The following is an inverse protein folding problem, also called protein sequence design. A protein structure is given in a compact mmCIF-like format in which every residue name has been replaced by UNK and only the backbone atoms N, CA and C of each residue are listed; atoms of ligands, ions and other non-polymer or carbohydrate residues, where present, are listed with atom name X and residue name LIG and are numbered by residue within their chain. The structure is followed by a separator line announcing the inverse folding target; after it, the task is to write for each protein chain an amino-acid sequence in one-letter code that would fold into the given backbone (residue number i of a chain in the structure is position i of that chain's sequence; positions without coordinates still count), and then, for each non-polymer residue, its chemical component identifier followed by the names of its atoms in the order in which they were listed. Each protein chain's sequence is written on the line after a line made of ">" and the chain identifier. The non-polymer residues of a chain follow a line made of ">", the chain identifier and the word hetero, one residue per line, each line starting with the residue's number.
data_IF_099070834818
#
_entry.id   IF_099070834818
#
_cell.length_a   1.000
_cell.length_b   1.000
_cell.length_c   1.000
_cell.angle_alpha   90.00
_cell.angle_beta   90.00
_cell.angle_gamma   90.00
#
_symmetry.space_group_name_H-M   'P 1'
#
loop_
_entity.id
_entity.type
_entity.pdbx_description
1 polymer ?
#
# COMPACT_ATOMS: atom_id res chain seq x y z
N UNK A 1 16.32 16.04 25.08
CA UNK A 1 17.03 15.95 23.91
C UNK A 1 17.08 17.24 23.27
N UNK A 2 18.76 17.00 21.91
CA UNK A 2 18.85 18.25 21.78
C UNK A 2 17.91 19.11 20.54
N UNK A 3 18.33 20.12 19.94
CA UNK A 3 18.20 20.44 18.94
C UNK A 3 18.85 19.47 17.64
N UNK A 4 19.90 19.04 17.72
CA UNK A 4 21.02 18.21 16.58
C UNK A 4 20.00 17.29 16.47
N UNK A 5 19.86 16.49 17.69
CA UNK A 5 18.92 15.11 18.08
C UNK A 5 17.71 15.19 17.27
N UNK A 6 17.19 16.31 17.70
CA UNK A 6 15.94 16.51 17.07
C UNK A 6 15.40 16.96 15.70
N UNK A 7 16.28 17.30 15.21
CA UNK A 7 16.67 17.91 13.89
C UNK A 7 16.89 16.13 12.69
N UNK A 8 17.61 15.79 13.37
CA UNK A 8 17.90 14.50 12.78
C UNK A 8 16.79 13.47 12.73
N UNK A 9 15.84 13.61 14.11
CA UNK A 9 14.56 13.07 14.08
C UNK A 9 13.11 13.61 13.43
N UNK A 10 13.47 14.21 13.29
CA UNK A 10 12.03 15.33 12.35
C UNK A 10 12.70 15.36 10.81
N UNK A 11 13.54 15.17 10.33
CA UNK A 11 14.27 14.84 8.85
C UNK A 11 14.09 16.75 8.86
N UNK A 12 14.31 17.28 9.30
CA UNK A 12 15.06 18.68 9.11
C UNK A 12 15.75 19.22 9.72
N UNK A 13 16.33 20.44 8.86
CA UNK A 13 17.57 21.33 9.70
C UNK A 13 17.49 21.92 10.85
N UNK A 14 18.90 21.86 11.84
CA UNK A 14 18.53 22.59 13.06
C UNK A 14 18.35 23.86 13.67
N UNK A 15 18.42 24.45 12.44
CA UNK A 15 17.57 26.01 12.12
C UNK A 15 15.69 26.25 11.83
N UNK A 16 15.62 25.20 11.40
CA UNK A 16 13.68 24.68 11.46
C UNK A 16 13.34 24.08 12.70
N UNK A 17 13.94 23.87 13.01
CA UNK A 17 13.35 23.25 15.03
C UNK A 17 13.39 24.17 16.02
N UNK A 18 15.08 24.89 15.74
CA UNK A 18 14.83 26.55 16.40
C UNK A 18 13.99 27.36 16.36
N UNK A 19 13.35 27.57 14.83
CA UNK A 19 12.00 28.37 14.40
C UNK A 19 10.77 27.92 15.34
N UNK A 20 10.66 26.26 15.16
CA UNK A 20 9.24 25.63 15.53
C UNK A 20 9.28 25.91 17.04
N UNK A 21 10.38 26.25 18.08
CA UNK A 21 10.65 26.11 19.21
C UNK A 21 10.15 27.46 19.44
N UNK A 22 11.02 28.54 18.63
CA UNK A 22 10.23 30.10 19.00
C UNK A 22 8.59 30.20 18.61
N UNK A 23 8.30 29.52 17.35
CA UNK A 23 6.56 29.42 17.35
C UNK A 23 5.76 28.54 18.26
N UNK A 24 6.35 28.09 19.70
CA UNK A 24 5.87 27.49 20.54
C UNK A 24 5.05 26.15 20.11
N UNK A 25 5.67 25.81 19.03
CA UNK A 25 5.12 24.14 18.34
C UNK A 25 5.54 23.04 18.92
N UNK A 26 7.39 23.19 19.73
CA UNK A 26 8.16 22.16 20.01
C UNK A 26 8.49 22.90 21.44
N UNK A 27 7.77 22.02 22.48
CA UNK A 27 8.30 22.52 23.79
C UNK A 27 9.63 22.53 24.56
N UNK A 28 10.22 23.30 24.43
CA UNK A 28 11.61 23.60 24.88
C UNK A 28 12.12 24.30 26.15
N UNK A 29 12.90 24.12 27.06
CA UNK A 29 13.35 24.93 27.65
C UNK A 29 15.31 24.94 27.70
N UNK A 30 15.89 26.34 28.20
CA UNK A 30 16.89 26.52 27.83
C UNK A 30 17.64 25.89 29.41
N UNK A 31 19.23 25.41 28.61
CA UNK A 31 20.06 24.36 29.51
C UNK A 31 21.37 25.00 29.52
N UNK A 32 22.00 26.17 30.26
CA UNK A 32 23.12 26.81 29.86
C UNK A 32 22.89 27.18 28.32
N UNK A 33 24.09 26.91 27.57
CA UNK A 33 23.57 28.17 26.30
C UNK A 33 22.89 27.60 24.73
N UNK A 34 22.32 25.93 25.30
CA UNK A 34 21.38 25.44 24.62
C UNK A 34 19.78 25.20 25.04
N UNK A 35 19.39 24.68 24.17
CA UNK A 35 17.50 24.02 24.39
C UNK A 35 17.61 22.69 24.62
N UNK A 36 17.14 22.10 25.83
CA UNK A 36 16.56 20.54 26.08
C UNK A 36 14.97 20.79 25.79
N UNK A 37 14.74 20.08 24.63
CA UNK A 37 13.50 19.50 24.09
C UNK A 37 12.56 18.51 25.14
N UNK A 38 11.88 18.60 25.71
CA UNK A 38 10.72 17.88 26.48
C UNK A 38 9.76 16.50 26.16
N UNK A 39 10.15 16.86 24.75
CA UNK A 39 9.69 15.51 24.29
C UNK A 39 8.97 16.30 22.64
N UNK A 40 10.02 15.46 21.78
CA UNK A 40 9.26 15.51 20.33
C UNK A 40 8.06 15.10 20.42
N UNK A 41 6.90 15.22 20.23
CA UNK A 41 5.52 14.30 19.93
C UNK A 41 6.35 13.63 18.54
N UNK A 42 5.97 11.87 18.92
CA UNK A 42 6.66 11.02 17.55
C UNK A 42 6.32 11.64 16.07
N UNK A 43 8.04 12.20 15.60
CA UNK A 43 7.33 12.42 13.64
C UNK A 43 6.17 12.43 13.61
N UNK A 44 5.86 13.45 12.82
CA UNK A 44 4.13 13.17 12.01
C UNK A 44 4.97 12.92 10.76
N UNK A 45 5.33 11.46 10.58
CA UNK A 45 6.09 11.41 9.63
C UNK A 45 5.29 11.07 8.23
N UNK A 46 3.66 10.15 9.00
CA UNK A 46 2.52 10.01 8.53
C UNK A 46 1.06 10.41 8.59
N UNK A 47 0.98 11.72 7.68
CA UNK A 47 -0.52 12.20 8.48
C UNK A 47 -1.98 10.82 8.58
N UNK A 48 -2.55 10.67 9.08
CA UNK A 48 -3.44 9.95 9.19
C UNK A 48 -4.32 10.28 7.82
N UNK A 49 -4.49 9.04 7.00
CA UNK A 49 -6.26 8.88 6.39
C UNK A 49 -7.08 9.87 5.85
N UNK A 50 -7.76 10.02 5.46
CA UNK A 50 -9.27 10.42 5.34
C UNK A 50 -10.14 9.53 5.81
N UNK A 51 -11.27 9.63 6.43
CA UNK A 51 -12.09 8.49 6.31
C UNK A 51 -12.21 7.53 4.99
N UNK A 52 -12.94 8.36 4.50
CA UNK A 52 -12.74 7.92 2.76
C UNK A 52 -11.77 7.11 2.28
N UNK A 53 -10.51 7.74 2.24
CA UNK A 53 -9.11 6.79 1.76
C UNK A 53 -8.94 5.45 2.69
N UNK A 54 -9.31 5.58 4.21
CA UNK A 54 -9.50 4.86 4.86
C UNK A 54 -10.02 3.67 4.72
N UNK A 55 -11.71 4.08 4.25
CA UNK A 55 -12.22 2.77 3.70
C UNK A 55 -12.33 2.37 2.42
N UNK A 56 -11.92 3.12 1.46
CA UNK A 56 -11.25 2.89 0.12
C UNK A 56 -10.06 1.71 0.02
N UNK A 57 -8.96 1.56 1.60
CA UNK A 57 -7.87 1.13 1.47
C UNK A 57 -8.52 -0.58 2.10
N UNK A 58 -9.65 -0.57 3.10
CA UNK A 58 -10.18 -1.62 4.08
C UNK A 58 -10.58 -2.61 2.69
N UNK A 59 -11.57 -1.71 2.15
CA UNK A 59 -12.23 -2.45 1.16
C UNK A 59 -11.42 -2.97 -0.08
N UNK A 60 -10.36 -2.56 -0.56
CA UNK A 60 -9.71 -2.86 -1.68
C UNK A 60 -8.43 -3.87 -0.42
N UNK A 61 -8.12 -3.85 0.33
CA UNK A 61 -7.41 -4.95 1.41
C UNK A 61 -8.22 -6.14 1.17
N UNK A 62 -9.64 -6.05 1.56
CA UNK A 62 -10.14 -7.18 1.88
C UNK A 62 -10.76 -7.48 0.82
N UNK A 63 -11.24 -7.26 -0.11
CA UNK A 63 -11.49 -7.83 -1.61
C UNK A 63 -9.98 -7.76 -2.57
N UNK A 64 -8.82 -7.85 -1.73
CA UNK A 64 -7.65 -8.37 -2.38
C UNK A 64 -7.63 -7.37 -4.30
N UNK A 65 -8.15 -6.30 -4.43
CA UNK A 65 -8.47 -5.82 -5.41
C UNK A 65 -9.06 -4.32 -5.85
N UNK A 66 -8.48 -3.50 -6.49
CA UNK A 66 -8.99 -2.18 -6.40
C UNK A 66 -10.46 -1.76 -7.20
N UNK A 67 -11.06 -2.41 -7.00
CA UNK A 67 -12.47 -2.56 -7.88
C UNK A 67 -13.44 -1.40 -7.36
N UNK A 68 -14.00 -0.75 -8.68
CA UNK A 68 -15.05 0.50 -8.01
C UNK A 68 -13.82 1.77 -8.14
N UNK A 69 -12.57 1.38 -7.90
CA UNK A 69 -11.86 3.09 -7.39
C UNK A 69 -11.08 3.06 -9.32
N UNK A 70 -11.25 4.57 -9.53
CA UNK A 70 -10.67 5.14 -11.32
C UNK A 70 -10.19 6.03 -10.52
N UNK A 71 -8.94 6.45 -11.50
CA UNK A 71 -7.96 7.45 -11.74
C UNK A 71 -7.50 7.81 -10.26
N UNK A 72 -7.24 8.41 -9.70
CA UNK A 72 -6.33 8.80 -8.87
C UNK A 72 -6.23 8.07 -7.02
N UNK A 73 -7.57 8.32 -7.10
CA UNK A 73 -8.59 6.99 -5.74
C UNK A 73 -7.72 5.73 -6.00
N UNK A 74 -7.56 4.92 -7.43
CA UNK A 74 -7.12 3.98 -7.87
C UNK A 74 -5.52 4.09 -7.71
N UNK A 75 -4.86 4.80 -7.94
CA UNK A 75 -3.23 5.07 -8.25
C UNK A 75 -3.01 5.36 -6.09
N UNK A 76 -3.69 5.97 -5.53
CA UNK A 76 -3.49 6.45 -4.54
C UNK A 76 -3.29 5.03 -3.59
N UNK A 77 -4.54 3.89 -3.61
CA UNK A 77 -4.71 3.01 -2.95
C UNK A 77 -3.65 1.98 -3.43
N UNK A 78 -3.57 1.56 -4.44
CA UNK A 78 -2.34 0.96 -4.72
C UNK A 78 -1.31 1.29 -4.18
N UNK A 79 -0.57 2.65 -4.31
CA UNK A 79 0.68 2.51 -3.28
C UNK A 79 0.80 2.68 -2.14
N UNK A 80 -0.80 2.91 -1.27
CA UNK A 80 -0.92 2.64 0.12
C UNK A 80 -0.96 0.96 0.27
N UNK A 81 -1.45 0.48 -0.59
CA UNK A 81 -1.22 -1.38 -0.19
C UNK A 81 0.55 -1.46 -0.56
N UNK A 82 1.04 -1.25 -1.47
CA UNK A 82 2.33 -1.09 -1.96
C UNK A 82 3.46 -1.54 -0.38
N UNK A 83 3.22 0.16 -0.04
CA UNK A 83 4.07 1.15 0.98
C UNK A 83 3.24 -0.35 2.18
N UNK A 84 2.47 -0.90 2.66
CA UNK A 84 2.05 -1.37 3.41
C UNK A 84 2.73 -2.82 3.21
N UNK A 85 2.69 -3.55 1.88
CA UNK A 85 3.58 -4.56 1.42
C UNK A 85 5.06 -4.25 2.03
N UNK A 86 5.59 -3.71 1.24
CA UNK A 86 6.92 -3.00 1.37
C UNK A 86 7.65 -2.68 2.68
N UNK A 87 6.75 -2.26 3.81
CA UNK A 87 7.05 -1.68 5.13
C UNK A 87 7.78 -2.64 6.02
N UNK A 88 8.99 -2.46 6.43
CA UNK A 88 9.55 -3.53 7.68
C UNK A 88 8.50 -3.59 8.85
N UNK A 89 7.46 -2.24 8.85
CA UNK A 89 6.69 -2.50 10.62
C UNK A 89 5.53 -1.87 9.82
N UNK A 90 4.80 -2.82 9.38
CA UNK A 90 3.41 -2.60 8.37
C UNK A 90 2.29 -1.87 9.72
N UNK A 91 2.47 -3.04 10.72
CA UNK A 91 1.76 -2.31 12.21
C UNK A 91 1.58 -1.16 12.16
N UNK A 92 2.84 -0.40 12.69
CA UNK A 92 3.06 1.25 12.53
C UNK A 92 2.60 1.61 11.40
N UNK A 93 2.58 1.64 10.31
CA UNK A 93 2.26 2.38 9.33
C UNK A 93 0.81 2.21 9.56
N UNK A 94 0.08 1.12 9.34
CA UNK A 94 -1.54 1.37 9.68
C UNK A 94 -1.56 1.71 10.70
N UNK A 95 -1.28 1.82 11.74
CA UNK A 95 -1.34 2.73 13.18
C UNK A 95 -1.65 3.89 12.86
N UNK A 96 -0.65 4.71 12.41
CA UNK A 96 -0.75 6.18 11.56
C UNK A 96 -1.27 6.60 10.65
N UNK A 97 -2.02 5.50 10.20
CA UNK A 97 -2.87 5.72 9.10
C UNK A 97 -4.35 5.62 9.12
N UNK A 98 -4.80 5.21 10.34
CA UNK A 98 -6.11 5.46 11.40
C UNK A 98 -6.53 6.55 11.38
N UNK A 99 -7.83 7.04 10.83
CA UNK A 99 -8.53 8.23 11.27
C UNK A 99 -8.75 7.93 13.06
N UNK A 100 -8.71 9.41 13.58
CA UNK A 100 -9.38 9.42 14.97
C UNK A 100 -10.85 8.74 15.18
N UNK A 101 -11.45 9.35 14.09
CA UNK A 101 -13.34 8.72 13.83
C UNK A 101 -13.71 7.80 13.19
N UNK A 102 -12.37 6.96 12.92
CA UNK A 102 -12.54 5.49 11.90
C UNK A 102 -13.80 4.58 12.03
N UNK A 103 -14.68 5.05 10.88
CA UNK A 103 -16.14 4.32 10.77
C UNK A 103 -15.66 2.50 11.38
N UNK A 104 -16.66 1.90 12.16
CA UNK A 104 -16.25 0.43 12.31
C UNK A 104 -16.28 -0.20 11.00
N UNK A 105 -15.70 -1.12 10.78
CA UNK A 105 -14.98 -1.94 9.31
C UNK A 105 -14.62 -2.92 10.16
N UNK A 106 -14.62 -4.36 10.07
CA UNK A 106 -14.86 -5.16 10.93
C UNK A 106 -13.28 -6.06 9.97
N UNK A 107 -13.35 -5.56 9.11
CA UNK A 107 -11.85 -6.62 8.41
C UNK A 107 -10.77 -5.50 8.50
N UNK A 108 -10.38 -4.19 8.41
CA UNK A 108 -9.82 -2.96 8.79
C UNK A 108 -9.31 -3.00 10.17
N UNK A 109 -10.83 -2.91 11.32
CA UNK A 109 -10.86 -3.28 12.64
C UNK A 109 -9.94 -4.66 13.14
N UNK A 110 -10.09 -5.33 12.34
CA UNK A 110 -9.08 -6.99 13.15
C UNK A 110 -7.70 -6.75 12.70
N UNK A 111 -7.17 -5.73 11.22
CA UNK A 111 -6.00 -5.69 10.99
C UNK A 111 -5.18 -4.16 12.20
N UNK A 112 -6.14 -3.86 12.37
CA UNK A 112 -5.61 -2.21 13.49
C UNK A 112 -5.54 -3.36 15.10
N UNK A 113 -6.33 -4.06 15.47
CA UNK A 113 -6.50 -4.32 16.45
C UNK A 113 -4.75 -5.03 16.84
N UNK A 114 -4.62 -6.04 15.14
CA UNK A 114 -3.30 -6.59 15.42
C UNK A 114 -1.96 -5.67 15.29
N UNK A 115 -2.32 -4.80 14.50
CA UNK A 115 -1.01 -3.35 14.29
C UNK A 115 -0.93 -2.99 15.93
N UNK A 116 -1.57 -2.59 16.88
CA UNK A 116 -1.65 -2.21 18.43
C UNK A 116 -0.91 -3.24 18.75
N UNK A 117 -0.64 -4.18 18.71
CA UNK A 117 -0.16 -5.35 19.22
C UNK A 117 1.33 -5.83 18.39
N UNK A 118 1.57 -4.74 17.49
CA UNK A 118 2.63 -4.82 16.64
C UNK A 118 2.77 -6.13 16.21
N UNK A 119 1.70 -6.84 15.74
CA UNK A 119 2.00 -8.33 14.90
C UNK A 119 2.15 -7.78 13.50
N UNK A 120 3.61 -7.59 13.14
CA UNK A 120 3.47 -7.44 11.96
C UNK A 120 3.64 -8.51 10.36
N UNK A 121 4.11 -9.32 11.33
CA UNK A 121 3.86 -11.32 10.73
C UNK A 121 2.52 -11.73 9.82
N UNK A 122 1.38 -11.42 11.37
CA UNK A 122 -0.09 -11.28 10.83
C UNK A 122 -0.63 -10.31 9.71
N UNK A 123 0.26 -9.46 9.82
CA UNK A 123 -0.30 -7.96 8.97
C UNK A 123 -0.23 -8.12 7.17
N UNK A 124 1.46 -8.72 7.36
CA UNK A 124 2.25 -9.47 6.18
C UNK A 124 1.62 -10.72 5.59
N UNK A 125 1.01 -11.59 6.26
CA UNK A 125 0.26 -12.75 6.08
C UNK A 125 -1.15 -12.26 5.33
N UNK A 126 -1.75 -11.47 5.80
CA UNK A 126 -3.06 -10.80 5.92
C UNK A 126 -3.05 -10.28 4.26
N UNK A 127 -1.43 -9.22 3.82
CA UNK A 127 -1.71 -8.45 2.81
C UNK A 127 -1.31 -9.59 1.77
N UNK A 128 -1.02 -10.51 2.37
CA UNK A 128 -0.07 -11.73 0.88
C UNK A 128 -0.94 -11.97 0.23
N UNK A 129 -1.28 -12.06 -1.22
CA UNK A 129 -2.25 -12.64 -1.92
C UNK A 129 -2.04 -14.22 -2.08
N UNK A 130 -3.11 -15.12 -1.84
CA UNK A 130 -3.30 -16.72 -1.54
C UNK A 130 -3.71 -17.18 -3.10
N UNK A 131 -3.52 -18.53 -3.54
CA UNK A 131 -4.09 -18.92 -4.76
C UNK A 131 -5.70 -18.08 -5.40
N UNK A 132 -5.43 -18.08 -6.15
CA UNK A 132 -6.71 -17.32 -6.81
C UNK A 132 -7.76 -18.29 -8.21
N UNK A 133 -8.71 -18.43 -7.90
CA UNK A 133 -9.77 -18.84 -8.88
C UNK A 133 -10.02 -17.79 -9.84
N UNK A 134 -9.85 -18.06 -10.81
CA UNK A 134 -9.37 -17.05 -12.11
C UNK A 134 -10.76 -17.41 -13.71
N UNK A 135 -11.72 -17.67 -13.09
CA UNK A 135 -12.81 -18.59 -14.07
C UNK A 135 -13.28 -18.00 -15.11
N UNK A 136 -12.88 -16.47 -14.75
CA UNK A 136 -13.60 -15.34 -15.68
C UNK A 136 -12.83 -14.73 -16.15
N UNK A 137 -12.96 -13.92 -17.37
CA UNK A 137 -11.92 -13.34 -18.09
C UNK A 137 -12.02 -11.68 -17.34
N UNK A 138 -13.26 -11.29 -16.98
CA UNK A 138 -13.51 -10.08 -16.12
C UNK A 138 -12.51 -10.48 -14.72
N UNK A 139 -12.48 -11.45 -14.09
CA UNK A 139 -11.66 -11.93 -12.75
C UNK A 139 -10.52 -11.61 -13.12
N UNK A 140 -9.75 -12.78 -13.89
CA UNK A 140 -8.63 -12.39 -14.44
C UNK A 140 -8.16 -10.73 -14.81
N UNK A 141 -8.80 -10.34 -15.60
CA UNK A 141 -8.41 -8.89 -16.04
C UNK A 141 -8.31 -7.88 -14.68
N UNK A 142 -9.32 -8.07 -14.19
CA UNK A 142 -8.88 -7.41 -12.57
C UNK A 142 -7.87 -7.50 -11.83
N UNK A 143 -7.93 -9.03 -11.12
CA UNK A 143 -6.95 -9.09 -10.87
C UNK A 143 -5.00 -8.88 -11.36
N UNK A 144 -5.05 -8.80 -12.67
CA UNK A 144 -3.97 -8.60 -13.15
C UNK A 144 -3.59 -7.06 -13.42
N UNK A 145 -5.00 -6.12 -13.31
CA UNK A 145 -5.09 -5.08 -13.59
C UNK A 145 -4.83 -4.57 -12.18
N UNK A 146 -5.36 -4.57 -11.38
CA UNK A 146 -5.02 -4.27 -9.73
C UNK A 146 -3.50 -4.68 -8.89
N UNK A 147 -3.19 -5.88 -9.47
CA UNK A 147 -1.58 -6.29 -8.98
C UNK A 147 -0.38 -5.66 -9.46
N UNK A 148 -0.91 -5.32 -11.14
CA UNK A 148 -0.10 -4.65 -11.40
C UNK A 148 -0.04 -3.27 -11.16
N UNK A 149 -1.43 -2.69 -11.07
CA UNK A 149 -1.54 -1.30 -10.34
C UNK A 149 -0.88 -1.29 -8.81
N UNK A 150 -0.77 -2.32 -8.24
CA UNK A 150 -0.51 -2.02 -6.54
C UNK A 150 1.54 -2.19 -6.62
N UNK A 151 1.73 -3.01 -7.70
CA UNK A 151 3.45 -2.85 -7.76
C UNK A 151 4.16 -1.38 -8.40
N UNK A 152 3.37 -0.61 -9.00
CA UNK A 152 3.67 0.38 -9.65
C UNK A 152 3.93 0.02 -11.05
N UNK A 153 3.78 -1.17 -11.79
CA UNK A 153 4.49 -1.17 -13.16
C UNK A 153 3.33 -0.72 -14.12
N UNK A 154 4.13 -0.01 -15.29
CA UNK A 154 3.52 -0.46 -16.57
C UNK A 154 3.29 -1.67 -17.27
N UNK A 155 2.27 -1.75 -18.02
CA UNK A 155 2.50 -2.93 -19.04
C UNK A 155 3.12 -3.66 -19.77
N UNK A 156 4.45 -3.05 -20.38
CA UNK A 156 5.20 -2.95 -20.89
C UNK A 156 6.55 -3.44 -19.74
N UNK A 157 6.32 -2.94 -18.60
CA UNK A 157 7.18 -3.44 -17.75
C UNK A 157 6.84 -4.79 -17.00
N UNK A 158 5.85 -5.14 -16.81
CA UNK A 158 4.56 -6.38 -16.63
C UNK A 158 5.25 -7.51 -17.70
N UNK A 159 4.86 -6.58 -19.18
CA UNK A 159 5.21 -7.75 -20.20
C UNK A 159 6.65 -8.66 -20.71
N UNK A 160 7.51 -7.39 -20.32
CA UNK A 160 8.88 -7.79 -20.42
C UNK A 160 9.38 -8.72 -19.19
N UNK A 161 8.90 -8.44 -17.88
CA UNK A 161 9.06 -9.44 -17.06
C UNK A 161 8.35 -11.06 -16.98
N UNK A 162 7.43 -10.92 -17.36
CA UNK A 162 6.92 -12.04 -17.85
C UNK A 162 7.07 -12.92 -19.69
N UNK A 163 7.82 -11.74 -20.03
CA UNK A 163 8.75 -12.55 -21.22
C UNK A 163 7.22 -12.91 -22.56
N UNK A 164 6.67 -11.51 -22.32
CA UNK A 164 5.44 -11.93 -23.37
C UNK A 164 5.08 -10.58 -23.87
N UNK A 165 4.08 -10.31 -24.87
CA UNK A 165 3.74 -9.21 -25.68
C UNK A 165 2.82 -7.98 -24.68
N UNK A 166 3.28 -6.97 -24.57
CA UNK A 166 2.65 -5.64 -24.06
C UNK A 166 1.20 -6.23 -24.51
N UNK A 167 0.96 -5.80 -25.47
CA UNK A 167 -0.32 -6.53 -26.26
C UNK A 167 -1.21 -7.38 -25.67
N UNK A 168 -0.30 -8.63 -25.10
CA UNK A 168 -1.29 -9.65 -24.59
C UNK A 168 -1.61 -9.08 -22.87
N UNK A 169 -0.90 -8.46 -22.09
CA UNK A 169 -1.22 -7.93 -21.06
C UNK A 169 -2.55 -6.62 -21.19
N UNK A 170 -2.39 -6.23 -22.10
CA UNK A 170 -3.91 -5.37 -22.63
C UNK A 170 -4.85 -6.07 -23.24
N UNK A 171 -4.86 -6.95 -23.67
CA UNK A 171 -6.10 -8.08 -23.91
C UNK A 171 -6.71 -8.43 -22.58
N UNK A 172 -5.74 -9.21 -21.63
CA UNK A 172 -5.65 -9.50 -20.38
C UNK A 172 -6.78 -8.74 -19.64
N UNK A 173 -5.85 -7.41 -19.42
CA UNK A 173 -6.81 -6.67 -18.64
C UNK A 173 -8.08 -5.84 -19.28
N UNK A 174 -8.36 -5.73 -20.51
CA UNK A 174 -8.92 -5.29 -21.26
C UNK A 174 -10.77 -6.65 -21.45
N UNK A 175 -10.48 -7.79 -20.69
CA UNK A 175 -11.19 -8.74 -20.91
C UNK A 175 -11.40 -9.28 -21.92
N UNK A 176 -10.16 -9.42 -23.02
CA UNK A 176 -10.39 -10.16 -24.45
C UNK A 176 -10.73 -11.12 -24.67
N UNK A 177 -10.66 -12.04 -25.76
CA UNK A 177 -10.16 -13.15 -25.77
C UNK A 177 -8.88 -13.47 -25.88
N UNK A 178 -9.07 -14.80 -25.56
CA UNK A 178 -7.31 -15.09 -24.68
C UNK A 178 -6.87 -16.54 -25.18
N UNK A 179 -5.55 -16.59 -26.50
CA UNK A 179 -5.71 -18.10 -27.04
C UNK A 179 -4.43 -18.69 -26.39
N UNK A 180 -3.88 -18.33 -25.79
CA UNK A 180 -2.41 -18.75 -24.88
C UNK A 180 -2.60 -18.86 -23.28
N UNK A 181 -3.24 -20.41 -22.78
CA UNK A 181 -3.10 -20.25 -21.41
C UNK A 181 -1.83 -20.44 -20.51
N UNK A 182 -0.68 -20.87 -21.34
CA UNK A 182 0.60 -20.75 -21.17
C UNK A 182 1.32 -19.15 -21.09
N UNK A 183 0.95 -18.84 -21.72
CA UNK A 183 1.26 -17.13 -21.99
C UNK A 183 0.48 -16.64 -20.25
N UNK A 184 -0.81 -16.51 -20.32
CA UNK A 184 -1.72 -16.55 -19.26
C UNK A 184 -0.62 -16.39 -17.81
N UNK A 185 -0.32 -18.14 -17.95
CA UNK A 185 0.34 -18.24 -16.66
C UNK A 185 1.49 -17.46 -16.24
N UNK A 186 2.18 -17.43 -17.17
CA UNK A 186 3.56 -16.58 -17.62
C UNK A 186 3.47 -15.08 -17.16
N UNK A 187 2.17 -14.37 -17.16
CA UNK A 187 2.07 -12.69 -16.94
C UNK A 187 1.96 -12.88 -15.28
N UNK A 188 0.47 -14.31 -14.49
CA UNK A 188 0.16 -14.46 -13.13
C UNK A 188 1.47 -14.68 -12.30
N UNK A 189 2.53 -15.04 -12.72
CA UNK A 189 3.72 -15.78 -12.13
C UNK A 189 4.21 -14.84 -11.86
N UNK A 190 4.59 -13.90 -12.85
CA UNK A 190 5.53 -12.55 -12.60
C UNK A 190 4.79 -11.85 -11.79
N UNK A 191 3.12 -12.25 -11.16
CA UNK A 191 2.78 -11.23 -10.54
C UNK A 191 2.50 -12.04 -9.42
N UNK A 192 3.47 -12.82 -9.29
CA UNK A 192 3.61 -14.07 -7.84
C UNK A 192 1.85 -14.36 -7.62
N UNK A 193 0.75 -14.76 -8.81
CA UNK A 193 0.05 -14.93 -8.94
C UNK A 193 -0.40 -16.42 -8.76
N UNK A 194 -0.72 -17.59 -8.31
CA UNK A 194 -0.73 -19.07 -8.25
C UNK A 194 -2.54 -19.01 -8.61
N UNK A 195 -2.90 -19.17 -9.98
CA UNK A 195 -4.20 -20.00 -10.12
C UNK A 195 -4.30 -21.31 -10.49
N UNK A 196 -5.75 -21.33 -9.68
CA UNK A 196 -6.37 -22.61 -9.29
C UNK A 196 -7.29 -22.85 -10.60
N UNK A 197 -7.43 -21.96 -11.13
CA UNK A 197 -8.40 -22.22 -12.62
C UNK A 197 -8.02 -20.84 -13.40
N UNK A 198 -8.15 -21.09 -15.35
CA UNK A 198 -8.00 -20.26 -15.94
C UNK A 198 -9.46 -20.45 -16.96
N UNK A 199 -9.91 -18.65 -17.46
CA UNK A 199 -10.79 -18.95 -18.05
C UNK A 199 -10.64 -19.29 -19.20
N UNK A 200 -11.93 -20.12 -20.40
CA UNK A 200 -12.28 -20.71 -21.46
C UNK A 200 -10.87 -19.51 -22.08
N UNK A 201 -10.42 -20.31 -22.93
CA UNK A 201 -9.37 -19.74 -24.04
C UNK A 201 -10.31 -20.29 -25.39
N UNK A 202 -9.93 -19.20 -26.19
CA UNK A 202 -10.52 -19.43 -27.66
C UNK A 202 -9.37 -19.96 -28.58
N UNK A 203 -9.53 -21.35 -28.43
CA UNK A 203 -8.45 -22.15 -29.14
C UNK A 203 -8.32 -22.18 -30.87
N UNK A 204 -7.33 -21.33 -31.16
CA UNK A 204 -7.14 -21.09 -33.14
C UNK A 204 -6.84 -22.45 -33.31
#
# INVERSE_FOLDING_TARGET
>A
MNVTEAAAQLGVSPRRVRALIADGRIRAHRVGVGWEIEGLAPSKERRALSVRSWLMLGRAVRSRALVGLSGHDRMRTAERIRRLRESDRPSRLLADWRPADAPAELYLDSLTARANRADDDYIRAALQRGPEYLRSRVDLAEVVASERAIRGESREELAERASVSARLVKSIESSQPLTSPGEVRRVLRALDIEPTALPDMVLS
#
